data_IF_394614995091
#
_entry.id   IF_394614995091
#
_cell.length_a   1.000
_cell.length_b   1.000
_cell.length_c   1.000
_cell.angle_alpha   90.00
_cell.angle_beta   90.00
_cell.angle_gamma   90.00
#
_symmetry.space_group_name_H-M   'P 1'
#
loop_
_entity.id
_entity.type
_entity.pdbx_description
1 polymer ?
#
# COMPACT_ATOMS: atom_id res chain seq x y z
N UNK A 1 29.55 16.70 -5.28
CA UNK A 1 27.97 16.99 -5.27
C UNK A 1 27.27 16.51 -6.33
N UNK A 2 26.63 15.63 -6.00
CA UNK A 2 25.65 15.27 -6.55
C UNK A 2 23.76 15.60 -6.18
N UNK A 3 23.21 16.51 -6.89
CA UNK A 3 22.02 17.52 -6.17
C UNK A 3 21.50 16.22 -6.18
N UNK A 4 20.54 15.87 -4.53
CA UNK A 4 20.47 14.79 -4.38
C UNK A 4 18.48 14.66 -5.36
N UNK A 5 18.26 14.26 -6.60
CA UNK A 5 17.55 14.02 -7.22
C UNK A 5 16.51 13.44 -6.78
N UNK A 6 15.16 13.02 -6.57
CA UNK A 6 14.06 12.54 -5.93
C UNK A 6 13.93 12.50 -4.25
N UNK A 7 14.44 14.13 -3.59
CA UNK A 7 14.72 14.07 -2.37
C UNK A 7 15.47 12.82 -1.78
N UNK A 8 16.56 12.49 -2.23
CA UNK A 8 17.25 11.30 -1.44
C UNK A 8 16.67 9.82 -1.52
N UNK A 9 15.77 9.82 -2.40
CA UNK A 9 15.28 8.53 -2.04
C UNK A 9 15.52 7.40 -3.39
N UNK A 10 15.78 6.22 -3.27
CA UNK A 10 15.94 5.79 -4.54
C UNK A 10 14.95 5.45 -5.48
N UNK A 11 14.93 5.52 -6.64
CA UNK A 11 14.43 5.30 -7.88
C UNK A 11 14.39 3.50 -8.24
N UNK A 12 13.47 3.11 -8.47
CA UNK A 12 13.08 1.82 -9.48
C UNK A 12 12.00 2.14 -10.49
N UNK A 13 12.69 1.92 -11.74
CA UNK A 13 11.93 1.57 -12.98
C UNK A 13 11.92 0.58 -13.24
N UNK A 14 10.94 0.11 -13.69
CA UNK A 14 10.40 -1.50 -14.52
C UNK A 14 9.69 -1.45 -15.74
N UNK A 15 9.77 -1.93 -16.65
CA UNK A 15 9.38 -2.56 -17.85
C UNK A 15 9.09 -0.92 -18.62
N UNK A 16 7.90 -0.82 -19.06
CA UNK A 16 7.71 0.67 -19.43
C UNK A 16 6.99 1.83 -18.47
N UNK A 17 7.75 1.41 -16.92
CA UNK A 17 7.30 2.34 -15.86
C UNK A 17 8.65 3.44 -15.87
N UNK A 18 8.56 4.73 -15.91
CA UNK A 18 9.23 5.69 -15.95
C UNK A 18 9.33 6.38 -15.03
N UNK A 19 10.31 7.66 -13.96
CA UNK A 19 10.39 8.96 -12.92
C UNK A 19 10.85 9.65 -13.72
N UNK A 20 10.31 10.97 -13.89
CA UNK A 20 10.44 11.95 -14.38
C UNK A 20 10.23 13.26 -13.44
N UNK A 21 11.53 13.96 -13.41
CA UNK A 21 11.62 15.14 -12.19
C UNK A 21 11.39 16.40 -13.34
N UNK A 22 10.17 17.00 -13.02
CA UNK A 22 9.65 18.39 -13.48
C UNK A 22 9.44 19.62 -12.26
N UNK A 23 9.44 20.84 -12.81
CA UNK A 23 9.27 21.77 -12.06
C UNK A 23 8.71 21.80 -10.47
N UNK A 24 10.02 20.64 -9.76
CA UNK A 24 9.64 20.80 -8.49
C UNK A 24 8.59 19.25 -7.94
N UNK A 25 8.25 18.73 -8.96
CA UNK A 25 7.26 17.55 -8.75
C UNK A 25 7.90 16.51 -9.46
N UNK A 26 7.50 15.21 -9.27
CA UNK A 26 8.30 13.71 -9.60
C UNK A 26 7.06 13.06 -10.34
N UNK A 27 7.09 12.74 -11.50
CA UNK A 27 5.96 12.04 -12.07
C UNK A 27 6.12 10.41 -12.13
N UNK A 28 5.82 9.45 -11.39
CA UNK A 28 5.89 8.20 -11.73
C UNK A 28 4.94 7.98 -12.78
N UNK A 29 4.96 7.24 -14.06
CA UNK A 29 4.79 7.54 -14.99
C UNK A 29 4.84 5.61 -15.83
N UNK A 30 4.06 4.87 -16.00
CA UNK A 30 3.76 3.62 -16.79
C UNK A 30 2.81 4.04 -18.05
N UNK A 31 3.55 4.11 -19.08
CA UNK A 31 3.48 4.36 -20.35
C UNK A 31 2.93 2.96 -21.24
N UNK A 32 1.51 3.12 -22.37
CA UNK A 32 1.35 2.04 -22.55
C UNK A 32 2.04 1.35 -23.48
N UNK A 33 0.93 0.11 -23.39
CA UNK A 33 1.62 -0.91 -24.17
C UNK A 33 2.96 -1.85 -23.64
N UNK A 34 2.61 -2.08 -22.10
CA UNK A 34 3.51 -3.23 -21.19
C UNK A 34 3.36 -4.55 -21.42
N UNK A 35 4.49 -5.24 -21.75
CA UNK A 35 4.01 -6.59 -22.26
C UNK A 35 4.91 -7.47 -20.58
N UNK A 36 4.05 -7.19 -19.55
CA UNK A 36 4.43 -7.48 -18.16
C UNK A 36 4.50 -6.41 -17.56
N UNK A 37 4.88 -6.92 -15.93
CA UNK A 37 4.86 -6.11 -15.16
C UNK A 37 5.92 -4.51 -15.22
N UNK A 38 5.09 -3.60 -14.54
CA UNK A 38 5.75 -1.79 -15.09
C UNK A 38 5.77 -1.63 -14.01
N UNK A 39 6.74 -0.94 -12.96
CA UNK A 39 6.68 -0.46 -11.52
C UNK A 39 7.30 1.34 -11.62
N UNK A 40 6.61 2.04 -11.08
CA UNK A 40 7.51 3.64 -10.67
C UNK A 40 7.40 3.62 -9.50
N UNK A 41 8.55 3.34 -8.67
CA UNK A 41 8.63 3.53 -7.21
C UNK A 41 9.47 4.46 -6.83
N UNK A 42 9.47 5.31 -6.20
CA UNK A 42 10.42 6.05 -4.83
C UNK A 42 10.44 5.20 -3.92
N UNK A 43 11.13 5.03 -3.31
CA UNK A 43 11.86 4.07 -1.68
C UNK A 43 12.53 5.05 -0.77
N UNK A 44 12.85 4.55 0.32
CA UNK A 44 13.66 5.27 1.34
C UNK A 44 15.08 4.41 1.68
N UNK A 45 15.00 3.31 1.38
CA UNK A 45 15.93 2.06 1.30
C UNK A 45 16.49 1.69 0.15
N UNK A 46 17.26 0.85 -0.27
CA UNK A 46 17.72 -0.09 -1.12
C UNK A 46 17.10 -0.98 -1.06
N UNK A 47 16.28 -1.27 -2.76
CA UNK A 47 15.40 -2.50 -2.77
C UNK A 47 15.46 -3.77 -3.11
N UNK A 48 17.02 -3.86 -3.06
CA UNK A 48 18.16 -5.40 -2.89
C UNK A 48 18.36 -5.31 -1.76
N UNK A 49 18.49 -4.43 -0.92
CA UNK A 49 18.96 -4.99 0.80
C UNK A 49 18.04 -5.19 1.50
N UNK A 50 16.94 -4.05 1.21
CA UNK A 50 15.89 -3.92 2.06
C UNK A 50 16.31 -3.77 3.44
N UNK A 51 17.43 -3.11 3.77
CA UNK A 51 17.51 -2.24 5.51
C UNK A 51 16.77 -1.11 5.82
N UNK A 52 15.42 -1.76 6.29
CA UNK A 52 14.43 -0.59 7.05
C UNK A 52 14.73 0.10 7.97
N UNK A 53 14.69 1.65 8.37
CA UNK A 53 15.60 1.73 9.29
C UNK A 53 14.37 2.85 9.97
N UNK A 54 12.95 3.25 9.06
CA UNK A 54 12.01 3.81 9.89
C UNK A 54 11.11 3.02 10.88
N UNK A 55 11.02 4.10 12.12
CA UNK A 55 10.08 3.45 13.02
C UNK A 55 9.57 4.25 13.60
N UNK A 56 8.19 3.99 14.47
CA UNK A 56 7.70 5.06 15.11
C UNK A 56 8.65 5.74 16.15
N UNK A 57 7.82 6.86 16.68
CA UNK A 57 7.42 7.99 16.56
C UNK A 57 8.01 8.58 15.17
N UNK A 58 6.81 8.31 13.87
CA UNK A 58 7.00 9.16 13.07
C UNK A 58 5.96 9.80 11.73
N UNK A 59 6.30 11.37 11.41
CA UNK A 59 5.08 11.69 10.40
C UNK A 59 5.40 11.42 8.83
N UNK A 60 4.73 11.46 8.70
CA UNK A 60 5.16 10.93 6.70
C UNK A 60 3.85 12.16 6.18
N UNK A 61 4.30 13.07 5.10
CA UNK A 61 3.44 13.98 4.85
C UNK A 61 3.79 14.28 3.29
N UNK A 62 2.72 13.85 2.53
CA UNK A 62 2.81 13.37 0.56
C UNK A 62 1.80 14.60 0.14
N UNK A 63 1.87 15.59 -0.62
CA UNK A 63 1.13 16.15 -1.73
C UNK A 63 1.33 15.35 -2.61
N UNK A 64 0.26 14.57 -3.18
CA UNK A 64 0.24 13.82 -4.36
C UNK A 64 -1.34 13.82 -5.21
N UNK A 65 -1.46 13.35 -6.51
CA UNK A 65 -1.91 13.28 -7.58
C UNK A 65 -2.13 12.13 -8.45
N UNK A 66 -3.35 12.31 -9.37
CA UNK A 66 -3.20 11.37 -10.50
C UNK A 66 -3.66 12.52 -11.33
N UNK A 67 -2.26 12.89 -12.90
CA UNK A 67 -2.91 13.57 -13.39
C UNK A 67 -3.77 12.72 -14.90
N UNK A 68 -3.18 11.69 -14.91
CA UNK A 68 -4.17 10.06 -15.64
C UNK A 68 -5.03 9.70 -14.61
N UNK A 69 -5.85 9.13 -15.07
CA UNK A 69 -6.62 8.22 -14.40
C UNK A 69 -6.19 6.89 -14.24
N UNK A 70 -5.88 6.15 -12.77
CA UNK A 70 -5.03 5.20 -12.61
C UNK A 70 -6.73 4.01 -12.87
N UNK A 71 -6.28 3.23 -14.31
CA UNK A 71 -6.96 2.65 -14.55
C UNK A 71 -6.96 1.09 -13.92
N UNK A 72 -5.73 0.60 -13.99
CA UNK A 72 -5.26 -0.58 -13.71
C UNK A 72 -4.21 -0.59 -12.57
N UNK A 73 -4.02 -2.08 -12.30
CA UNK A 73 -2.54 -1.62 -11.14
C UNK A 73 -2.88 -1.66 -9.80
N UNK A 74 -1.97 -1.22 -9.38
CA UNK A 74 -1.94 -0.12 -7.81
C UNK A 74 -1.23 0.71 -7.66
N UNK A 75 -1.56 1.68 -6.95
CA UNK A 75 -0.69 2.98 -6.78
C UNK A 75 -0.56 3.18 -5.30
N UNK A 76 0.59 3.83 -4.69
CA UNK A 76 0.04 4.49 -3.08
C UNK A 76 1.11 5.02 -2.93
N UNK A 77 0.77 5.37 -1.49
CA UNK A 77 2.28 6.04 -0.46
C UNK A 77 1.96 5.36 0.97
N UNK A 78 2.79 4.77 1.59
CA UNK A 78 3.43 5.34 3.14
C UNK A 78 4.46 3.80 3.15
N UNK A 79 4.43 3.40 4.78
CA UNK A 79 5.18 2.08 5.18
C UNK A 79 4.96 0.76 5.02
N UNK A 80 5.79 0.07 3.99
CA UNK A 80 5.64 -1.28 3.77
C UNK A 80 7.19 -2.03 3.90
N UNK A 81 6.74 -3.14 4.17
CA UNK A 81 7.63 -3.88 4.69
C UNK A 81 8.59 -4.84 3.44
N UNK A 82 8.09 -4.60 2.31
CA UNK A 82 8.23 -5.44 0.99
C UNK A 82 8.75 -7.13 0.91
N UNK A 83 7.69 -7.57 1.40
CA UNK A 83 7.49 -8.89 1.99
C UNK A 83 8.03 -10.25 0.78
N UNK A 84 7.91 -10.04 -0.73
CA UNK A 84 8.22 -10.58 -1.99
C UNK A 84 8.15 -9.94 -2.59
N UNK A 85 9.65 -10.66 -3.32
CA UNK A 85 10.22 -10.40 -4.17
C UNK A 85 10.67 -11.66 -5.25
N UNK A 86 9.92 -11.59 -6.46
CA UNK A 86 10.53 -12.60 -7.65
C UNK A 86 12.04 -13.09 -7.43
N UNK A 87 11.87 -13.84 -7.05
CA UNK A 87 13.93 -15.07 -7.49
C UNK A 87 14.81 -14.90 -5.88
N UNK A 88 14.09 -14.98 -4.96
CA UNK A 88 14.92 -14.45 -3.42
C UNK A 88 14.16 -15.51 -2.52
N UNK A 89 15.06 -15.98 -1.54
CA UNK A 89 14.96 -17.01 -0.55
C UNK A 89 14.13 -16.75 0.41
N UNK A 90 14.12 -15.23 0.87
CA UNK A 90 13.33 -14.89 2.12
C UNK A 90 12.03 -14.08 2.05
N UNK A 91 11.07 -14.99 2.58
CA UNK A 91 9.63 -14.96 2.59
C UNK A 91 9.67 -14.13 4.05
N UNK A 92 9.05 -12.63 3.55
CA UNK A 92 8.74 -11.69 5.14
C UNK A 92 6.97 -12.06 5.00
N UNK A 93 6.51 -12.25 6.36
CA UNK A 93 4.78 -11.91 6.71
C UNK A 93 4.77 -10.51 6.31
N UNK A 94 3.94 -9.89 5.71
CA UNK A 94 3.86 -8.51 5.24
C UNK A 94 3.01 -7.64 6.21
N UNK A 95 3.59 -6.61 6.44
CA UNK A 95 3.46 -5.39 7.11
C UNK A 95 3.25 -4.00 6.54
N UNK A 96 1.82 -3.02 6.82
CA UNK A 96 1.83 -2.08 6.35
C UNK A 96 1.30 -0.96 7.13
N UNK A 97 1.39 0.61 6.54
CA UNK A 97 0.78 1.60 6.83
C UNK A 97 0.55 2.49 6.14
N UNK A 98 -0.30 2.26 5.11
CA UNK A 98 -0.55 3.30 3.65
C UNK A 98 -1.47 4.20 3.48
N UNK A 99 -1.96 4.80 2.20
CA UNK A 99 -2.83 5.17 1.28
C UNK A 99 -2.60 4.06 0.33
N UNK A 100 -3.48 3.32 0.07
CA UNK A 100 -3.51 2.30 -1.18
C UNK A 100 -4.50 2.71 -1.97
N UNK A 101 -4.07 2.42 -3.61
CA UNK A 101 -5.24 2.45 -4.46
C UNK A 101 -4.95 0.83 -5.31
N UNK A 102 -5.67 -0.14 -5.44
CA UNK A 102 -6.06 -1.07 -6.47
C UNK A 102 -7.34 -0.86 -7.40
N UNK A 103 -7.11 -0.93 -8.86
CA UNK A 103 -8.35 -0.84 -9.59
C UNK A 103 -8.31 -2.56 -9.83
N UNK A 104 -9.65 -3.15 -10.12
CA UNK A 104 -9.89 -4.27 -10.65
C UNK A 104 -9.11 -4.99 -11.49
N UNK A 105 -8.78 -6.08 -11.42
CA UNK A 105 -9.62 -6.72 -10.60
C UNK A 105 -8.52 -7.06 -9.37
N UNK A 106 -7.91 -6.18 -8.86
CA UNK A 106 -7.33 -6.09 -7.33
C UNK A 106 -8.38 -6.21 -6.14
N UNK A 107 -8.16 -7.16 -4.97
CA UNK A 107 -9.79 -7.31 -3.82
C UNK A 107 -8.71 -7.70 -3.08
N UNK A 108 -8.46 -6.82 -2.26
CA UNK A 108 -7.83 -7.30 -0.51
C UNK A 108 -8.77 -6.65 0.21
N UNK A 109 -10.08 -7.50 -0.05
CA UNK A 109 -11.22 -7.35 1.31
C UNK A 109 -10.92 -7.61 2.44
N UNK A 110 -9.78 -7.22 3.26
CA UNK A 110 -9.10 -7.97 4.49
C UNK A 110 -10.29 -7.09 5.76
N UNK A 111 -10.84 -5.96 5.48
CA UNK A 111 -12.12 -5.42 6.74
C UNK A 111 -12.91 -5.49 6.20
N UNK A 112 -14.34 -5.89 7.49
CA UNK A 112 -15.50 -5.98 7.08
C UNK A 112 -16.08 -4.37 6.30
N UNK A 113 -16.99 -4.73 5.42
CA UNK A 113 -17.57 -3.56 4.89
C UNK A 113 -17.21 -2.45 4.09
N UNK A 114 -15.65 -2.85 4.12
CA UNK A 114 -14.80 -1.87 2.79
C UNK A 114 -14.17 -2.73 1.62
N UNK A 115 -14.55 -2.44 0.99
CA UNK A 115 -14.12 -2.61 -0.70
C UNK A 115 -12.83 -3.38 -0.63
N UNK A 116 -12.28 -4.30 -1.69
CA UNK A 116 -10.75 -4.75 -1.67
C UNK A 116 -10.51 -4.25 -2.63
N UNK A 117 -11.12 -3.66 -3.33
CA UNK A 117 -10.43 -2.49 -4.56
C UNK A 117 -10.61 -1.18 -4.28
N UNK A 118 -10.13 -0.03 -5.03
CA UNK A 118 -10.55 1.09 -4.85
C UNK A 118 -9.50 2.21 -4.05
N UNK A 119 -9.40 3.10 -3.40
CA UNK A 119 -8.58 3.84 -3.14
C UNK A 119 -9.12 3.51 -1.45
N UNK A 120 -7.61 3.53 -0.51
CA UNK A 120 -8.11 3.69 1.27
C UNK A 120 -6.72 4.29 1.80
N UNK A 121 -6.99 4.28 3.01
CA UNK A 121 -6.04 4.23 4.28
C UNK A 121 -6.32 2.60 4.71
N UNK A 122 -5.08 2.11 4.45
CA UNK A 122 -5.14 0.94 5.45
C UNK A 122 -3.54 0.50 6.18
N UNK A 123 -3.82 -0.45 7.22
CA UNK A 123 -2.81 -0.91 8.20
C UNK A 123 -2.97 -2.58 8.00
N UNK A 124 -1.70 -2.64 8.42
CA UNK A 124 -2.33 -4.78 8.09
C UNK A 124 -0.83 -5.36 8.96
N UNK A 125 -1.01 -6.13 9.92
CA UNK A 125 0.20 -6.87 10.71
C UNK A 125 0.32 -8.42 10.26
N UNK A 126 0.49 -8.87 9.46
CA UNK A 126 0.17 -10.53 9.39
C UNK A 126 1.36 -11.46 9.84
N UNK A 127 2.44 -10.34 10.90
CA UNK A 127 3.42 -11.61 11.54
C UNK A 127 2.92 -11.64 13.01
N UNK A 128 1.60 -10.63 13.63
CA UNK A 128 0.98 -11.28 14.78
C UNK A 128 0.60 -12.39 15.02
N UNK A 129 1.00 -12.77 16.61
CA UNK A 129 1.41 -14.47 16.89
C UNK A 129 -0.11 -14.60 16.85
N UNK A 130 -1.63 -13.91 17.07
CA UNK A 130 -2.85 -14.00 17.11
C UNK A 130 -2.93 -14.80 16.07
N UNK A 131 -2.84 -13.95 14.61
CA UNK A 131 -3.16 -14.38 13.27
C UNK A 131 -2.31 -15.80 12.54
N UNK A 132 -1.14 -15.82 13.23
CA UNK A 132 -0.41 -17.25 13.04
C UNK A 132 -1.03 -18.43 13.66
N UNK A 133 -1.93 -18.34 14.63
CA UNK A 133 -2.37 -19.22 15.87
C UNK A 133 -3.78 -19.70 15.01
N UNK A 134 -3.92 -18.98 14.08
CA UNK A 134 -5.26 -19.42 12.88
C UNK A 134 -4.99 -20.20 12.22
N UNK A 135 -3.49 -20.40 11.84
CA UNK A 135 -3.12 -21.00 10.73
C UNK A 135 -3.80 -22.46 10.72
N UNK A 136 -3.70 -22.98 11.49
CA UNK A 136 -4.55 -24.76 11.64
C UNK A 136 -5.74 -25.14 11.62
N UNK A 137 -6.47 -23.69 11.60
CA UNK A 137 -7.79 -23.77 11.34
C UNK A 137 -8.72 -22.84 10.02
N UNK A 138 -7.25 -22.19 9.44
CA UNK A 138 -7.68 -21.55 8.18
C UNK A 138 -8.64 -21.57 6.90
N UNK A 139 -8.21 -23.40 6.69
CA UNK A 139 -9.15 -23.82 5.59
C UNK A 139 -10.73 -23.80 6.27
N UNK A 140 -11.00 -24.39 7.06
CA UNK A 140 -12.15 -24.38 7.92
C UNK A 140 -12.72 -22.96 7.54
N UNK A 141 -12.17 -22.38 8.72
CA UNK A 141 -12.27 -20.75 8.03
C UNK A 141 -12.49 -19.96 7.30
N UNK A 142 -11.97 -20.31 6.22
CA UNK A 142 -12.20 -19.97 4.62
C UNK A 142 -13.29 -20.21 4.17
N UNK A 143 -13.72 -21.15 4.56
CA UNK A 143 -15.61 -22.06 4.35
C UNK A 143 -16.42 -21.26 4.88
N UNK A 144 -16.13 -21.53 6.01
CA UNK A 144 -17.33 -20.16 7.05
C UNK A 144 -17.48 -19.05 6.41
N UNK A 145 -16.65 -18.46 6.60
CA UNK A 145 -16.60 -17.10 5.72
C UNK A 145 -17.05 -17.13 4.49
N UNK A 146 -17.70 -18.12 3.69
CA UNK A 146 -18.19 -17.99 2.16
C UNK A 146 -19.97 -17.97 2.67
N UNK A 147 -20.15 -17.88 4.20
CA UNK A 147 -21.43 -18.00 4.70
C UNK A 147 -21.99 -16.30 5.21
N UNK A 148 -22.72 -15.73 4.41
CA UNK A 148 -22.97 -14.33 5.08
C UNK A 148 -22.82 -13.59 6.88
N UNK A 149 -23.95 -14.74 7.45
CA UNK A 149 -23.70 -14.51 8.45
C UNK A 149 -22.77 -14.94 9.39
N UNK A 150 -21.92 -16.24 8.79
CA UNK A 150 -20.90 -16.15 9.86
C UNK A 150 -19.16 -15.21 9.47
N UNK A 151 -19.66 -14.64 8.27
CA UNK A 151 -18.61 -13.87 7.81
C UNK A 151 -18.71 -12.21 8.65
N UNK A 152 -19.83 -11.76 8.69
CA UNK A 152 -20.39 -10.72 9.27
C UNK A 152 -19.85 -10.76 11.09
N UNK A 153 -19.95 -12.14 11.64
CA UNK A 153 -19.91 -12.21 13.22
C UNK A 153 -18.46 -12.90 13.31
N UNK A 154 -17.91 -13.83 12.66
CA UNK A 154 -16.32 -14.22 12.90
C UNK A 154 -15.19 -13.29 12.36
N UNK A 155 -15.45 -12.51 11.26
CA UNK A 155 -14.43 -12.07 10.46
C UNK A 155 -13.57 -10.94 11.25
N UNK A 156 -14.57 -10.41 12.16
CA UNK A 156 -13.80 -9.00 13.15
C UNK A 156 -12.97 -9.69 14.10
N UNK A 157 -12.96 -10.87 14.32
CA UNK A 157 -11.64 -11.80 15.10
C UNK A 157 -10.85 -11.79 14.16
N UNK A 158 -10.65 -12.47 12.89
CA UNK A 158 -9.63 -12.41 11.60
C UNK A 158 -8.86 -11.08 11.60
N UNK A 159 -9.72 -10.30 11.52
CA UNK A 159 -9.23 -8.81 11.30
C UNK A 159 -8.59 -8.52 12.11
N UNK A 160 -8.84 -8.33 13.26
CA UNK A 160 -8.36 -8.11 14.65
C UNK A 160 -7.01 -8.54 14.99
N UNK A 161 -7.47 -10.07 14.70
CA UNK A 161 -5.59 -11.15 14.54
C UNK A 161 -4.87 -10.55 13.55
N UNK A 162 -5.00 -10.19 12.36
CA UNK A 162 -4.42 -9.92 11.08
C UNK A 162 -4.02 -8.08 11.88
N UNK A 163 -4.22 -7.87 12.45
CA UNK A 163 -3.91 -6.11 12.87
C UNK A 163 -4.13 -5.24 11.42
N UNK A 164 -5.75 -5.69 10.62
CA UNK A 164 -5.88 -4.54 9.59
C UNK A 164 -6.97 -3.43 10.24
N UNK A 165 -6.86 -2.44 9.93
CA UNK A 165 -7.78 -1.13 9.84
C UNK A 165 -7.89 -0.55 8.68
N UNK A 166 -9.04 -0.30 7.93
CA UNK A 166 -9.16 0.18 6.63
C UNK A 166 -10.13 1.42 6.53
N UNK A 167 -10.02 2.27 5.70
CA UNK A 167 -11.54 3.08 5.69
C UNK A 167 -11.27 3.18 4.23
N UNK A 168 -12.58 3.40 3.30
CA UNK A 168 -12.20 3.52 2.06
C UNK A 168 -12.32 4.94 1.54
N UNK A 169 -11.46 5.29 0.78
CA UNK A 169 -11.57 7.01 0.43
C UNK A 169 -12.42 6.81 -0.66
N UNK A 170 -12.56 8.25 -1.29
CA UNK A 170 -13.74 8.46 -2.79
C UNK A 170 -11.95 8.40 -3.24
N UNK A 171 -12.25 7.66 -4.88
CA UNK A 171 -11.15 7.91 -6.15
C UNK A 171 -11.06 9.08 -6.54
N UNK A 172 -11.83 9.89 -6.20
CA UNK A 172 -11.98 11.65 -6.80
C UNK A 172 -10.58 12.40 -5.83
N UNK A 173 -10.26 11.86 -4.49
CA UNK A 173 -8.91 12.20 -3.96
C UNK A 173 -8.22 11.81 -4.60
N UNK A 174 -8.06 11.37 -6.06
CA UNK A 174 -6.60 11.14 -6.48
C UNK A 174 -6.49 11.88 -7.84
N UNK A 175 -7.78 13.01 -8.46
CA UNK A 175 -7.72 13.36 -9.38
C UNK A 175 -7.19 15.08 -8.96
N UNK A 176 -6.86 15.41 -7.78
CA UNK A 176 -6.50 16.58 -7.75
C UNK A 176 -5.56 16.69 -6.39
N UNK A 177 -4.70 17.33 -6.69
CA UNK A 177 -3.80 17.34 -5.70
C UNK A 177 -4.47 17.89 -4.01
N UNK A 178 -3.97 16.71 -3.35
CA UNK A 178 -4.43 16.83 -1.93
C UNK A 178 -3.22 16.82 -0.68
N UNK A 179 -3.33 17.05 0.52
CA UNK A 179 -1.97 16.22 1.28
C UNK A 179 -3.01 15.19 2.18
N UNK A 180 -1.65 14.46 2.26
CA UNK A 180 -2.21 12.90 3.06
C UNK A 180 -1.05 13.18 4.16
N UNK A 181 -1.22 13.09 5.43
CA UNK A 181 -0.47 12.98 6.60
C UNK A 181 -0.59 11.32 7.20
N UNK A 182 0.31 10.57 7.46
CA UNK A 182 0.34 9.40 8.83
C UNK A 182 1.05 10.03 9.45
N UNK A 183 0.59 10.12 10.91
CA UNK A 183 0.97 10.11 12.05
C UNK A 183 1.14 8.08 12.69
N UNK A 184 2.75 8.15 12.33
CA UNK A 184 2.95 6.44 13.24
C UNK A 184 3.41 6.99 14.54
N UNK A 185 2.52 6.07 15.39
CA UNK A 185 3.16 6.32 16.85
C UNK A 185 3.39 5.28 17.24
N UNK A 186 3.98 5.00 18.26
CA UNK A 186 4.14 3.48 18.96
C UNK A 186 2.75 2.36 18.93
N UNK A 187 2.32 3.22 19.59
CA UNK A 187 0.62 2.25 19.86
C UNK A 187 -0.74 2.60 18.78
N UNK A 188 -0.36 3.67 18.04
CA UNK A 188 -1.27 3.91 16.86
C UNK A 188 -1.09 4.52 15.78
N UNK A 189 -2.03 4.57 14.55
CA UNK A 189 -1.74 5.41 13.82
C UNK A 189 -2.92 6.48 13.52
N UNK A 190 -2.85 7.41 12.67
CA UNK A 190 -3.76 8.49 12.03
C UNK A 190 -3.36 9.05 11.23
N UNK A 191 -4.38 8.71 9.93
CA UNK A 191 -4.53 9.04 9.19
C UNK A 191 -5.01 10.53 8.67
N UNK A 192 -4.85 11.38 7.64
CA UNK A 192 -5.57 12.33 7.19
C UNK A 192 -5.29 12.99 5.74
N UNK A 193 -6.99 13.67 5.36
CA UNK A 193 -6.44 13.85 4.02
C UNK A 193 -6.69 15.45 4.38
N UNK A 194 -5.65 16.38 3.95
CA UNK A 194 -6.00 17.85 3.81
C UNK A 194 -6.50 18.17 5.77
N UNK A 195 -5.77 17.23 6.32
CA UNK A 195 -5.93 17.54 7.69
C UNK A 195 -7.29 17.20 8.65
N UNK A 196 -8.05 16.76 7.84
CA UNK A 196 -8.98 15.83 8.13
C UNK A 196 -9.04 14.25 8.63
N UNK A 197 -9.05 14.05 9.64
CA UNK A 197 -9.18 12.10 9.99
C UNK A 197 -9.85 11.35 9.56
N UNK A 198 -8.83 10.37 8.67
CA UNK A 198 -9.85 9.40 7.65
C UNK A 198 -9.46 8.02 7.93
N UNK A 199 -8.80 8.23 8.98
CA UNK A 199 -8.27 6.81 9.85
C UNK A 199 -7.83 7.11 11.21
N UNK A 200 -8.20 6.29 11.93
CA UNK A 200 -7.70 6.62 13.36
C UNK A 200 -7.26 4.66 13.76
N UNK A 201 -6.24 4.08 14.48
CA UNK A 201 -6.22 2.83 14.19
C UNK A 201 -5.18 2.74 15.44
N UNK A 202 -5.14 1.62 16.32
CA UNK A 202 -4.54 0.90 17.07
C UNK A 202 -3.41 -0.13 17.17
N UNK A 203 -4.41 -0.34 15.38
CA UNK A 203 -3.41 -1.92 14.81
C UNK A 203 -2.31 -1.44 14.03
N UNK A 204 -1.21 -0.98 14.64
CA UNK A 204 0.03 -0.95 14.09
C UNK A 204 0.84 -1.83 14.09
N UNK A 205 2.15 -1.95 13.28
CA UNK A 205 3.06 -2.87 13.57
C UNK A 205 4.40 -1.63 14.19
N UNK A 206 5.32 -2.32 14.85
CA UNK A 206 6.13 -1.98 15.80
C UNK A 206 7.54 -2.50 15.21
N UNK A 207 7.55 -2.93 13.50
CA UNK A 207 8.98 -2.87 13.31
C UNK A 207 9.94 -1.72 12.74
N UNK A 208 10.22 -2.35 11.92
CA UNK A 208 11.19 -1.44 10.97
C UNK A 208 10.33 -1.54 9.73
N UNK A 209 9.50 -0.55 9.18
CA UNK A 209 9.36 -0.24 7.76
C UNK A 209 10.10 0.48 6.39
N UNK A 210 10.09 0.52 5.70
CA UNK A 210 10.44 1.49 4.64
C UNK A 210 9.36 2.48 3.86
N UNK A 211 9.68 3.19 3.64
CA UNK A 211 8.93 4.41 3.12
C UNK A 211 8.51 4.07 1.50
N UNK A 212 7.90 3.89 1.06
CA UNK A 212 7.19 3.84 -0.78
C UNK A 212 6.62 4.45 -1.17
N UNK A 213 6.31 5.43 -2.61
CA UNK A 213 5.29 5.93 -3.16
C UNK A 213 5.59 5.26 -4.28
N UNK A 214 4.55 4.67 -5.10
CA UNK A 214 4.34 3.43 -6.51
C UNK A 214 3.18 4.01 -7.02
N UNK A 215 3.70 3.45 -8.31
CA UNK A 215 2.63 2.90 -9.20
C UNK A 215 2.94 1.47 -10.12
N UNK A 216 1.75 0.75 -10.57
CA UNK A 216 2.11 -0.22 -10.58
C UNK A 216 0.82 -0.90 -11.86
N UNK A 217 1.02 -1.62 -12.45
CA UNK A 217 0.46 -2.70 -13.35
C UNK A 217 -0.15 -4.17 -12.46
N UNK A 218 0.23 -4.14 -11.21
CA UNK A 218 -0.21 -5.63 -10.26
C UNK A 218 -1.12 -5.29 -9.74
N UNK A 219 -1.98 -6.87 -9.54
CA UNK A 219 -3.40 -7.05 -8.69
C UNK A 219 -2.90 -8.43 -8.04
N UNK A 220 -3.62 -7.78 -7.26
CA UNK A 220 -3.93 -8.95 -5.68
C UNK A 220 -5.08 -9.25 -4.87
N UNK A 221 -5.69 -10.56 -5.66
CA UNK A 221 -6.58 -10.87 -4.73
C UNK A 221 -6.58 -11.96 -3.85
N UNK A 222 -6.68 -11.18 -2.30
CA UNK A 222 -6.83 -11.63 -1.23
C UNK A 222 -7.81 -11.43 -0.39
N UNK A 223 -8.30 -12.80 0.17
CA UNK A 223 -10.22 -12.28 0.43
C UNK A 223 -10.09 -13.29 1.93
N UNK A 224 -11.11 -13.14 2.79
CA UNK A 224 -11.17 -13.84 3.66
C UNK A 224 -12.26 -15.46 3.54
N UNK A 225 -12.64 -15.75 2.34
CA UNK A 225 -13.14 -16.51 1.45
C UNK A 225 -12.05 -17.46 1.22
N UNK A 226 -10.88 -17.44 1.39
CA UNK A 226 -9.71 -18.51 0.96
C UNK A 226 -9.62 -17.93 -0.66
N UNK A 227 -9.36 -16.84 -1.03
CA UNK A 227 -9.42 -16.59 -2.90
C UNK A 227 -7.48 -16.05 -2.47
N UNK A 228 -7.18 -16.27 -3.56
CA UNK A 228 -5.71 -16.06 -3.25
C UNK A 228 -5.43 -16.25 -4.58
N UNK A 229 -4.88 -15.14 -5.39
CA UNK A 229 -4.67 -14.93 -7.05
C UNK A 229 -3.67 -13.73 -7.15
N UNK A 230 -2.49 -13.76 -8.15
CA UNK A 230 -1.16 -12.37 -8.25
C UNK A 230 -1.46 -12.38 -10.13
N UNK A 231 -1.36 -11.25 -10.10
CA UNK A 231 -0.63 -10.91 -11.73
C UNK A 231 -1.14 -9.78 -12.33
N UNK A 232 -0.93 -9.57 -13.23
CA UNK A 232 -0.78 -8.30 -14.11
C UNK A 232 -1.59 -7.98 -14.69
N UNK A 233 -2.03 -6.36 -15.09
CA UNK A 233 -2.99 -5.83 -16.14
C UNK A 233 -2.56 -5.05 -17.27
N UNK A 234 -2.82 -5.36 -18.35
CA UNK A 234 -2.05 -4.38 -19.57
C UNK A 234 -2.62 -2.86 -19.39
N UNK A 235 -1.72 -2.20 -19.34
CA UNK A 235 -1.61 -0.97 -19.30
C UNK A 235 -2.22 -0.48 -21.13
N UNK A 236 -3.21 -0.38 -20.84
CA UNK A 236 -3.98 0.29 -22.82
C UNK A 236 -3.83 2.06 -22.56
N UNK A 237 -3.60 3.11 -21.45
CA UNK A 237 -3.48 3.93 -21.73
C UNK A 237 -2.45 4.60 -20.52
N UNK A 238 -1.96 5.52 -20.88
CA UNK A 238 -1.04 6.21 -19.87
C UNK A 238 -1.51 6.88 -18.39
N UNK A 239 -1.18 6.18 -17.46
CA UNK A 239 -1.42 6.07 -16.29
C UNK A 239 0.16 6.96 -15.72
N UNK A 240 -0.46 7.62 -14.12
CA UNK A 240 0.68 8.11 -13.15
C UNK A 240 0.60 8.92 -12.31
N UNK A 241 1.16 8.57 -11.16
CA UNK A 241 1.16 9.61 -9.98
C UNK A 241 2.30 10.54 -9.77
N UNK A 242 1.61 12.04 -9.68
CA UNK A 242 2.65 13.43 -9.35
C UNK A 242 2.65 13.48 -7.78
N UNK A 243 3.43 13.66 -7.54
CA UNK A 243 4.15 13.95 -6.16
C UNK A 243 4.36 15.62 -6.02
N UNK A 244 4.34 16.15 -5.52
CA UNK A 244 4.45 17.55 -5.34
C UNK A 244 5.68 18.05 -4.02
N UNK A 245 5.04 16.85 -3.13
CA UNK A 245 5.86 17.38 -1.98
C UNK A 245 6.15 15.64 -1.30
N UNK A 246 7.17 15.68 -0.64
CA UNK A 246 7.63 14.29 0.73
C UNK A 246 8.15 14.67 1.50
N UNK A 247 7.29 14.91 2.84
CA UNK A 247 8.52 14.86 4.54
C UNK A 247 7.97 13.63 5.04
N UNK A 248 9.30 13.43 6.01
CA UNK A 248 9.39 11.75 6.70
C UNK A 248 10.19 12.61 7.73
N UNK A 249 9.17 13.27 8.92
CA UNK A 249 9.71 13.80 9.98
C UNK A 249 9.77 12.73 11.15
N UNK A 250 11.02 12.88 12.12
CA UNK A 250 11.15 11.90 13.58
C UNK A 250 10.62 12.46 14.17
N UNK A 251 9.48 12.21 15.33
CA UNK A 251 9.12 12.72 16.54
C UNK A 251 9.70 12.32 17.76
#
# INVERSE_FOLDING_TARGET
>A
MTLSSYWGLHPTEIGHASINQQDNRVHLVIEPGAQGYSDAQLTDYDPQERDFTLRPPLTMTITAYSETSLQVGTAGFGFWNYPFQPGQRRFRLPQALWFFFGAPPNNMALALDVPGDGFKAATFNAQRWQFLAMLPVALPGFLLMRIPALYRSLWPIGQQALGVSEAALSRDLLAAPHTYTLDWLPDEATFRVDGQVVLHTKQVPHTSLGFIVWVDNQYAIVTPQGQFNFGVTPVEASQSLTIEHINLEKR
#
